data_IF_722876762278
#
_entry.id   IF_722876762278
#
_cell.length_a   1.000
_cell.length_b   1.000
_cell.length_c   1.000
_cell.angle_alpha   90.00
_cell.angle_beta   90.00
_cell.angle_gamma   90.00
#
_symmetry.space_group_name_H-M   'P 1'
#
loop_
_entity.id
_entity.type
_entity.pdbx_description
1 polymer ?
#
# COMPACT_ATOMS: atom_id res chain seq x y z
N UNK A 1 -24.77 15.23 12.36
CA UNK A 1 -24.57 15.53 13.79
C UNK A 1 -23.87 16.85 13.17
N UNK A 2 -24.05 18.03 14.26
CA UNK A 2 -24.08 19.54 14.01
C UNK A 2 -23.01 19.34 14.57
N UNK A 3 -21.84 19.96 13.91
CA UNK A 3 -20.39 21.00 14.76
C UNK A 3 -20.76 21.41 16.03
N UNK A 4 -19.99 20.76 17.23
CA UNK A 4 -20.29 21.72 18.25
C UNK A 4 -18.78 22.68 18.12
N UNK A 5 -19.16 23.74 18.31
CA UNK A 5 -18.66 24.50 18.01
C UNK A 5 -18.32 25.21 19.91
N UNK A 6 -17.15 24.88 19.99
CA UNK A 6 -16.64 25.40 21.83
C UNK A 6 -15.99 26.93 21.75
N UNK A 7 -15.97 27.71 21.73
CA UNK A 7 -15.75 28.82 21.67
C UNK A 7 -14.32 28.73 23.29
N UNK A 8 -13.48 28.60 22.52
CA UNK A 8 -11.87 29.03 23.90
C UNK A 8 -11.58 30.14 24.09
N UNK A 9 -12.10 31.10 24.87
CA UNK A 9 -11.19 32.33 25.72
C UNK A 9 -9.64 32.30 26.01
N UNK A 10 -8.90 32.56 24.96
CA UNK A 10 -7.50 33.01 25.72
C UNK A 10 -7.29 34.43 25.95
N UNK A 11 -7.47 34.45 27.62
CA UNK A 11 -7.11 35.60 28.39
C UNK A 11 -5.43 36.25 28.16
N UNK A 12 -5.69 37.15 27.17
CA UNK A 12 -4.28 38.08 26.66
C UNK A 12 -3.96 38.96 28.15
N UNK A 13 -2.72 39.27 27.98
CA UNK A 13 -2.29 40.45 28.85
C UNK A 13 -2.96 41.54 28.47
N UNK A 14 -3.67 42.53 29.50
CA UNK A 14 -4.23 43.57 29.46
C UNK A 14 -3.37 44.19 28.50
N UNK A 15 -4.38 45.03 27.36
CA UNK A 15 -3.71 45.43 26.04
C UNK A 15 -3.51 44.50 24.85
N UNK A 16 -3.76 43.66 24.82
CA UNK A 16 -3.72 42.45 23.55
C UNK A 16 -5.30 42.02 23.34
N UNK A 17 -5.40 42.31 21.69
CA UNK A 17 -6.34 41.64 21.14
C UNK A 17 -7.05 40.17 21.36
N UNK A 18 -7.96 40.11 21.94
CA UNK A 18 -8.35 38.94 22.32
C UNK A 18 -8.57 37.92 21.09
N UNK A 19 -7.92 36.57 20.80
CA UNK A 19 -7.70 36.14 19.80
C UNK A 19 -9.12 35.10 19.62
N UNK A 20 -10.14 35.17 18.81
CA UNK A 20 -11.16 34.31 19.07
C UNK A 20 -10.50 32.75 18.20
N UNK A 21 -10.29 32.19 18.97
CA UNK A 21 -9.75 30.63 18.25
C UNK A 21 -11.51 29.85 18.07
N UNK A 22 -11.60 28.99 16.86
CA UNK A 22 -13.16 28.34 16.73
C UNK A 22 -11.95 26.72 16.71
N UNK A 23 -12.92 25.89 17.57
CA UNK A 23 -12.13 24.08 17.72
C UNK A 23 -13.12 23.81 16.62
N UNK A 24 -12.68 23.30 15.26
CA UNK A 24 -13.29 22.34 14.67
C UNK A 24 -13.00 20.74 14.45
N UNK A 25 -14.09 20.18 14.83
CA UNK A 25 -13.68 18.10 14.87
C UNK A 25 -13.64 17.82 13.82
N UNK A 26 -12.76 17.09 12.80
CA UNK A 26 -13.05 16.65 11.12
C UNK A 26 -12.92 15.04 12.07
N UNK A 27 -13.87 14.35 11.62
CA UNK A 27 -14.01 13.17 12.16
C UNK A 27 -14.58 12.46 12.88
N UNK A 28 -15.13 11.12 13.48
CA UNK A 28 -14.19 9.99 12.89
C UNK A 28 -14.40 9.68 11.51
N UNK A 29 -16.54 9.81 11.46
CA UNK A 29 -16.84 9.75 10.29
C UNK A 29 -17.20 10.90 9.40
N UNK A 30 -16.21 11.51 8.78
CA UNK A 30 -16.47 12.98 8.10
C UNK A 30 -15.73 12.71 6.58
N UNK A 31 -16.22 12.74 5.75
CA UNK A 31 -16.32 12.84 4.35
C UNK A 31 -14.36 12.87 3.91
N UNK A 32 -14.12 14.24 4.46
CA UNK A 32 -13.23 15.05 4.05
C UNK A 32 -11.69 14.10 4.48
N UNK A 33 -11.80 13.10 5.09
CA UNK A 33 -11.17 12.33 5.97
C UNK A 33 -10.74 11.08 5.03
N UNK A 34 -11.57 10.77 3.84
CA UNK A 34 -11.19 9.29 3.27
C UNK A 34 -11.29 8.24 4.20
N UNK A 35 -11.29 8.32 5.57
CA UNK A 35 -10.96 6.81 6.60
C UNK A 35 -11.62 7.09 7.63
N UNK A 36 -11.38 6.70 8.76
CA UNK A 36 -12.08 6.41 9.94
C UNK A 36 -11.00 7.27 11.29
N UNK A 37 -10.74 8.21 11.21
CA UNK A 37 -9.53 8.80 11.59
C UNK A 37 -10.15 10.43 12.64
N UNK A 38 -9.78 11.19 13.37
CA UNK A 38 -10.44 12.36 13.93
C UNK A 38 -8.99 13.24 14.22
N UNK A 39 -8.99 14.65 13.32
CA UNK A 39 -8.32 15.43 13.91
C UNK A 39 -9.49 16.58 14.88
N UNK A 40 -8.52 16.64 15.48
CA UNK A 40 -9.08 18.55 16.54
C UNK A 40 -8.91 19.63 15.97
N UNK A 41 -9.21 20.39 15.20
CA UNK A 41 -8.18 21.44 14.85
C UNK A 41 -8.93 23.13 15.35
N UNK A 42 -7.64 23.65 15.99
CA UNK A 42 -7.64 24.91 16.43
C UNK A 42 -7.59 25.95 15.35
N UNK A 43 -8.81 26.97 14.56
CA UNK A 43 -8.36 27.55 13.68
C UNK A 43 -8.80 29.30 14.40
N UNK A 44 -7.90 29.68 13.38
CA UNK A 44 -8.08 31.79 13.70
C UNK A 44 -8.67 32.03 11.85
N UNK A 45 -9.56 32.08 12.02
CA UNK A 45 -10.75 32.08 10.55
C UNK A 45 -10.09 30.93 10.30
N UNK A 46 -9.57 30.98 9.14
CA UNK A 46 -9.10 29.13 8.02
C UNK A 46 -7.76 28.86 8.23
N UNK A 47 -7.48 29.74 9.06
CA UNK A 47 -5.24 29.22 9.58
C UNK A 47 -5.72 28.07 10.49
N UNK A 48 -4.97 27.31 10.65
CA UNK A 48 -4.62 25.99 11.04
C UNK A 48 -3.82 26.60 12.36
N UNK A 49 -4.03 26.60 13.35
CA UNK A 49 -3.50 26.87 14.96
C UNK A 49 -2.37 26.07 15.11
N UNK A 50 -3.33 25.11 15.71
CA UNK A 50 -2.98 23.53 16.12
C UNK A 50 -3.94 22.35 15.77
N UNK A 51 -3.54 21.32 15.86
CA UNK A 51 -4.34 20.08 15.50
C UNK A 51 -3.86 18.99 16.61
N UNK A 52 -4.73 17.99 16.91
CA UNK A 52 -4.80 17.31 18.01
C UNK A 52 -5.19 16.09 16.87
N UNK A 53 -4.55 14.77 17.19
CA UNK A 53 -5.00 13.62 16.04
C UNK A 53 -5.44 12.61 17.06
N UNK A 54 -6.13 11.67 16.97
CA UNK A 54 -7.02 10.56 17.05
C UNK A 54 -7.34 9.43 16.18
N UNK A 55 -6.90 8.27 16.56
CA UNK A 55 -6.83 6.85 15.37
C UNK A 55 -7.31 6.07 16.72
N UNK A 56 -7.10 4.38 15.84
CA UNK A 56 -8.49 3.86 16.63
C UNK A 56 -9.35 3.14 16.58
N UNK A 57 -10.29 4.01 16.18
CA UNK A 57 -11.50 3.66 15.19
C UNK A 57 -11.93 2.63 14.64
N UNK A 58 -10.99 1.72 14.00
CA UNK A 58 -10.85 1.10 12.58
C UNK A 58 -10.07 0.04 13.18
N UNK A 59 -9.42 0.18 14.59
CA UNK A 59 -8.38 -1.16 15.27
C UNK A 59 -9.14 -2.30 15.66
N UNK A 60 -8.70 -3.30 15.14
CA UNK A 60 -9.05 -4.62 14.90
C UNK A 60 -8.41 -5.54 15.33
N UNK A 61 -6.83 -5.36 15.99
CA UNK A 61 -5.70 -5.77 16.87
C UNK A 61 -5.07 -6.99 15.49
N UNK A 62 -4.73 -6.49 14.30
CA UNK A 62 -4.57 -7.43 13.45
C UNK A 62 -3.35 -8.34 14.30
N UNK A 63 -2.29 -7.67 14.56
CA UNK A 63 -1.24 -8.13 14.98
C UNK A 63 -1.66 -9.09 16.24
N UNK A 64 -2.54 -9.10 17.31
CA UNK A 64 -2.57 -10.03 18.30
C UNK A 64 -3.38 -11.26 17.66
N UNK A 65 -4.28 -11.02 16.38
CA UNK A 65 -4.99 -11.84 15.83
C UNK A 65 -4.02 -13.11 14.99
N UNK A 66 -3.02 -12.16 14.48
CA UNK A 66 -2.06 -13.19 13.83
C UNK A 66 -1.38 -14.14 14.46
N UNK A 67 -1.18 -13.63 15.59
CA UNK A 67 -0.50 -14.22 16.74
C UNK A 67 -1.38 -15.54 17.35
N UNK A 68 -2.69 -15.59 16.98
CA UNK A 68 -2.82 -16.83 17.44
C UNK A 68 -4.13 -17.79 16.17
N UNK A 69 -3.12 -17.28 14.89
CA UNK A 69 -3.33 -17.98 13.75
C UNK A 69 -1.97 -18.96 13.05
N UNK A 70 -2.12 -19.81 12.20
CA UNK A 70 -1.13 -20.49 11.72
C UNK A 70 -0.70 -19.65 10.24
N UNK A 71 0.61 -19.83 9.85
CA UNK A 71 1.01 -18.65 9.00
C UNK A 71 0.06 -18.84 7.93
N UNK A 72 -0.38 -19.42 7.00
CA UNK A 72 -1.62 -19.72 5.95
C UNK A 72 -3.02 -18.75 6.33
N UNK A 73 -3.50 -19.13 7.54
CA UNK A 73 -4.23 -18.11 7.84
C UNK A 73 -4.50 -16.36 8.27
N UNK A 74 -2.79 -15.98 8.17
CA UNK A 74 -2.99 -14.37 8.76
C UNK A 74 -2.96 -13.83 7.20
N UNK A 75 -2.29 -14.32 6.01
CA UNK A 75 -2.75 -13.98 4.82
C UNK A 75 -4.21 -13.19 4.50
N UNK A 76 -5.42 -13.35 5.12
CA UNK A 76 -6.66 -12.43 4.52
C UNK A 76 -6.32 -11.19 5.48
N UNK A 77 -5.81 -11.26 6.70
CA UNK A 77 -5.61 -10.15 7.38
C UNK A 77 -4.14 -9.55 6.99
N UNK A 78 -3.63 -9.52 6.07
CA UNK A 78 -2.22 -8.53 5.60
C UNK A 78 -3.54 -7.81 4.13
N UNK A 79 -4.49 -7.98 3.60
CA UNK A 79 -5.05 -7.99 2.68
C UNK A 79 -5.25 -6.43 3.18
N UNK A 80 -6.22 -6.23 4.31
CA UNK A 80 -6.78 -5.24 5.17
C UNK A 80 -5.80 -4.07 5.42
N UNK A 81 -4.18 -4.31 5.18
CA UNK A 81 -3.40 -3.29 5.67
C UNK A 81 -3.53 -1.96 4.86
N UNK A 82 -3.22 -2.11 3.73
CA UNK A 82 -3.19 -1.33 2.57
C UNK A 82 -4.09 -2.04 1.17
N UNK A 83 -5.75 -1.73 1.78
CA UNK A 83 -6.71 -2.53 1.07
C UNK A 83 -6.78 -1.91 -0.13
N UNK A 84 -5.89 -0.86 -1.17
CA UNK A 84 -5.83 -0.02 -2.21
C UNK A 84 -4.90 -1.34 -2.95
N UNK A 85 -3.49 -1.72 -2.36
CA UNK A 85 -2.47 -2.65 -2.71
C UNK A 85 -2.50 -3.61 -2.35
N UNK A 86 -3.68 -4.46 -2.00
CA UNK A 86 -3.54 -5.91 -0.68
C UNK A 86 -2.98 -6.56 -1.82
N UNK A 87 -2.81 -7.44 -3.07
CA UNK A 87 -1.54 -8.19 -3.24
C UNK A 87 0.02 -7.84 -3.12
N UNK A 88 0.43 -6.79 -2.87
CA UNK A 88 1.98 -5.89 -2.23
C UNK A 88 1.39 -6.51 -0.71
N UNK A 89 0.96 -6.49 0.05
CA UNK A 89 0.56 -6.65 1.17
C UNK A 89 1.15 -8.54 1.66
N UNK A 90 0.01 -9.32 0.97
CA UNK A 90 0.41 -10.46 0.82
C UNK A 90 1.83 -11.14 0.32
N UNK A 91 2.41 -10.50 -0.98
CA UNK A 91 3.27 -10.93 -1.00
C UNK A 91 4.78 -10.49 0.09
N UNK A 92 4.47 -9.67 0.29
CA UNK A 92 5.31 -8.74 1.81
C UNK A 92 5.12 -10.26 2.53
N UNK A 93 4.15 -10.42 2.98
CA UNK A 93 4.02 -11.50 3.88
C UNK A 93 4.51 -12.80 3.69
N UNK A 94 4.25 -13.41 2.46
CA UNK A 94 5.08 -14.70 1.93
C UNK A 94 6.30 -14.70 1.52
N UNK A 95 6.69 -13.89 1.22
CA UNK A 95 8.44 -13.49 0.85
C UNK A 95 8.87 -13.78 2.29
N UNK A 96 8.60 -12.63 3.53
CA UNK A 96 8.81 -12.97 4.90
C UNK A 96 8.94 -14.49 5.23
N UNK A 97 7.97 -15.08 4.72
CA UNK A 97 7.38 -16.38 5.78
C UNK A 97 8.21 -17.67 4.82
N UNK A 98 8.72 -17.50 3.56
CA UNK A 98 9.34 -18.00 2.41
C UNK A 98 11.09 -17.46 3.06
N UNK A 99 11.36 -16.69 3.48
CA UNK A 99 12.65 -16.27 4.09
C UNK A 99 13.08 -17.41 5.67
N UNK A 100 11.91 -17.00 5.98
CA UNK A 100 11.86 -17.47 7.69
C UNK A 100 12.15 -19.04 7.28
N UNK A 101 11.21 -19.81 6.20
CA UNK A 101 11.32 -21.22 6.73
C UNK A 101 12.21 -21.53 5.24
N UNK A 102 12.95 -21.26 4.62
CA UNK A 102 13.95 -21.54 3.67
C UNK A 102 13.71 -21.80 2.38
N UNK A 103 12.31 -21.42 1.86
CA UNK A 103 11.68 -21.95 0.64
C UNK A 103 11.99 -21.11 -0.43
N UNK A 104 12.70 -21.55 -1.45
CA UNK A 104 12.97 -20.68 -2.75
C UNK A 104 12.09 -21.45 -3.73
N UNK A 105 11.31 -19.50 -3.92
CA UNK A 105 10.57 -19.74 -5.21
C UNK A 105 11.22 -20.10 -6.64
N UNK A 106 10.38 -20.73 -7.49
CA UNK A 106 10.77 -20.81 -8.88
C UNK A 106 10.69 -19.48 -9.51
N UNK A 107 11.33 -19.07 -10.71
CA UNK A 107 11.65 -17.54 -11.42
C UNK A 107 10.67 -17.36 -12.11
N UNK A 108 10.04 -18.24 -12.46
CA UNK A 108 8.74 -17.67 -13.13
C UNK A 108 7.69 -17.31 -12.39
N UNK A 109 7.43 -18.23 -10.97
CA UNK A 109 6.54 -17.17 -9.90
C UNK A 109 7.28 -15.94 -9.70
N UNK A 110 8.28 -15.60 -9.40
CA UNK A 110 8.82 -14.22 -8.92
C UNK A 110 8.36 -13.46 -10.25
N UNK A 111 8.59 -13.44 -11.40
CA UNK A 111 8.10 -12.58 -12.54
C UNK A 111 6.32 -12.37 -12.10
N UNK A 112 5.61 -13.56 -12.24
CA UNK A 112 4.22 -12.99 -11.62
C UNK A 112 4.07 -12.34 -10.55
N UNK A 113 4.71 -12.87 -9.64
CA UNK A 113 4.75 -11.76 -8.32
C UNK A 113 4.92 -10.36 -9.00
N UNK A 114 5.60 -9.96 -9.19
CA UNK A 114 6.53 -8.82 -9.42
C UNK A 114 5.55 -8.16 -10.56
N UNK A 115 4.65 -8.52 -11.59
CA UNK A 115 3.45 -8.63 -12.45
C UNK A 115 2.18 -7.80 -11.56
N UNK A 116 1.64 -8.92 -10.16
CA UNK A 116 0.31 -8.39 -9.74
C UNK A 116 1.29 -7.32 -8.79
N UNK A 117 2.25 -7.13 -7.49
CA UNK A 117 2.64 -5.94 -7.64
C UNK A 117 2.42 -4.89 -7.89
N UNK A 118 3.44 -4.93 -9.06
CA UNK A 118 3.30 -3.45 -10.03
C UNK A 118 1.65 -3.02 -10.34
N UNK A 119 0.91 -4.10 -11.14
CA UNK A 119 -0.68 -3.54 -10.88
C UNK A 119 -1.44 -3.17 -9.62
N UNK A 120 -0.66 -3.48 -8.58
CA UNK A 120 -1.12 -3.46 -7.50
C UNK A 120 -0.67 -2.07 -6.89
N UNK A 121 0.68 -1.49 -7.24
CA UNK A 121 1.24 -0.32 -7.26
C UNK A 121 0.82 0.79 -8.02
N UNK A 122 0.28 0.72 -9.02
CA UNK A 122 -0.69 1.52 -10.60
C UNK A 122 -1.84 1.61 -9.42
N UNK A 123 -2.80 0.65 -9.37
CA UNK A 123 -3.91 0.58 -8.35
C UNK A 123 -3.57 1.62 -7.14
N UNK A 124 -3.44 1.72 -6.61
CA UNK A 124 -2.94 2.37 -4.88
C UNK A 124 -2.48 4.16 -5.85
N UNK A 125 -1.74 4.69 -6.58
CA UNK A 125 -1.17 5.81 -6.90
C UNK A 125 -2.41 6.02 -7.76
N UNK A 126 -3.19 5.47 -8.94
CA UNK A 126 -4.54 6.10 -9.68
C UNK A 126 -5.50 6.52 -8.26
N UNK A 127 -5.83 5.51 -7.26
CA UNK A 127 -6.51 6.17 -6.06
C UNK A 127 -5.62 7.76 -5.64
N UNK A 128 -4.86 7.69 -4.90
CA UNK A 128 -4.16 8.60 -4.20
C UNK A 128 -4.21 10.04 -5.02
N UNK A 129 -3.56 9.88 -6.04
CA UNK A 129 -3.46 10.68 -7.20
C UNK A 129 -4.53 11.93 -7.50
N UNK A 130 -5.67 10.53 -7.82
CA UNK A 130 -7.32 10.96 -8.44
C UNK A 130 -7.82 11.64 -7.03
N UNK A 131 -7.29 11.33 -6.18
CA UNK A 131 -8.65 11.75 -4.68
C UNK A 131 -7.72 12.94 -4.16
N UNK A 132 -6.64 13.30 -4.33
CA UNK A 132 -5.80 14.82 -4.34
C UNK A 132 -6.79 15.69 -5.93
N UNK A 133 -6.98 15.25 -6.49
CA UNK A 133 -7.31 15.68 -7.65
C UNK A 133 -9.05 16.08 -7.35
N UNK A 134 -9.72 15.28 -6.85
CA UNK A 134 -11.24 15.62 -5.65
C UNK A 134 -11.32 16.89 -4.81
N UNK A 135 -9.85 16.84 -3.95
CA UNK A 135 -10.16 18.00 -3.16
C UNK A 135 -9.84 18.80 -3.80
N UNK A 136 -8.82 19.36 -4.36
CA UNK A 136 -9.28 20.42 -5.47
C UNK A 136 -10.15 20.44 -6.64
N UNK A 137 -11.31 19.71 -6.41
CA UNK A 137 -12.42 20.37 -7.18
C UNK A 137 -12.68 19.44 -8.47
N UNK A 138 -11.04 18.81 -8.90
CA UNK A 138 -11.52 18.06 -10.15
C UNK A 138 -12.28 16.75 -10.16
N UNK A 139 -13.36 16.10 -9.69
CA UNK A 139 -14.09 15.29 -9.49
C UNK A 139 -14.03 14.37 -10.81
N UNK A 140 -14.67 15.13 -12.12
CA UNK A 140 -14.31 14.40 -13.23
C UNK A 140 -13.35 13.37 -13.09
N UNK A 141 -12.18 13.69 -12.95
CA UNK A 141 -10.79 13.37 -13.51
C UNK A 141 -10.50 11.86 -12.41
N UNK A 142 -11.36 12.16 -11.26
CA UNK A 142 -11.36 11.21 -10.12
C UNK A 142 -11.63 9.65 -11.22
N UNK A 143 -13.20 10.13 -11.97
CA UNK A 143 -14.23 8.59 -12.48
C UNK A 143 -13.72 8.54 -13.94
N UNK A 144 -12.82 9.19 -14.07
CA UNK A 144 -12.21 8.80 -15.67
C UNK A 144 -11.19 7.71 -15.39
N UNK A 145 -10.28 8.31 -14.45
CA UNK A 145 -9.23 6.77 -13.97
C UNK A 145 -9.67 5.34 -13.37
N UNK A 146 -11.35 5.84 -12.45
CA UNK A 146 -11.71 4.81 -11.98
C UNK A 146 -11.60 3.59 -12.98
N UNK A 147 -12.63 3.98 -13.86
CA UNK A 147 -12.71 3.19 -15.05
C UNK A 147 -11.49 2.78 -15.93
N UNK A 148 -10.50 3.14 -15.53
CA UNK A 148 -9.50 1.99 -16.37
C UNK A 148 -8.79 1.60 -14.77
N UNK A 149 -8.82 1.56 -13.79
CA UNK A 149 -8.58 0.98 -12.65
C UNK A 149 -9.82 -0.40 -12.45
N UNK A 150 -10.73 -0.36 -13.14
CA UNK A 150 -11.42 -1.76 -13.55
C UNK A 150 -10.03 -2.81 -14.21
N UNK A 151 -9.95 -2.40 -15.45
CA UNK A 151 -8.79 -3.31 -15.91
C UNK A 151 -8.12 -4.10 -15.00
N UNK A 152 -7.62 -3.49 -14.44
CA UNK A 152 -6.66 -4.51 -13.09
C UNK A 152 -7.74 -5.16 -12.34
N UNK A 153 -8.72 -5.29 -12.08
CA UNK A 153 -9.38 -5.57 -11.10
C UNK A 153 -9.92 -6.64 -11.67
N UNK A 154 -10.22 -6.42 -13.26
CA UNK A 154 -11.01 -7.62 -14.50
C UNK A 154 -9.63 -8.51 -14.45
N UNK A 155 -8.16 -8.40 -14.40
CA UNK A 155 -7.12 -9.27 -14.26
C UNK A 155 -7.19 -9.93 -12.65
N UNK A 156 -7.26 -9.41 -12.02
CA UNK A 156 -7.46 -10.10 -10.43
C UNK A 156 -8.15 -10.96 -10.52
N UNK A 157 -9.82 -10.67 -10.62
CA UNK A 157 -10.27 -11.28 -10.89
C UNK A 157 -10.58 -12.87 -11.91
N UNK A 158 -10.15 -12.64 -12.77
CA UNK A 158 -9.39 -13.64 -13.84
C UNK A 158 -8.48 -14.64 -12.60
N UNK A 159 -7.53 -14.28 -11.94
CA UNK A 159 -6.50 -14.98 -11.58
C UNK A 159 -6.80 -15.81 -9.75
N UNK A 160 -7.48 -14.34 -9.22
CA UNK A 160 -8.02 -15.51 -8.27
C UNK A 160 -9.68 -15.44 -7.49
N UNK A 161 -10.46 -14.77 -8.74
CA UNK A 161 -11.61 -14.50 -8.35
C UNK A 161 -12.57 -13.08 -7.42
N UNK A 162 -11.07 -12.45 -6.77
CA UNK A 162 -11.18 -11.24 -6.31
C UNK A 162 -11.37 -9.87 -6.83
N UNK A 163 -11.68 -8.68 -6.52
CA UNK A 163 -11.66 -7.42 -6.91
C UNK A 163 -10.57 -6.76 -6.30
N UNK A 164 -10.64 -7.01 -4.88
CA UNK A 164 -9.68 -6.09 -4.16
C UNK A 164 -9.47 -6.48 -3.25
N UNK A 165 -9.80 -7.03 -2.36
CA UNK A 165 -8.99 -7.92 -1.25
C UNK A 165 -8.73 -9.71 -1.86
N UNK A 166 -7.88 -9.72 -2.26
CA UNK A 166 -6.97 -10.76 -3.54
C UNK A 166 -6.73 -11.85 -2.65
N UNK A 167 -6.31 -12.09 -1.95
CA UNK A 167 -5.52 -13.43 -0.81
C UNK A 167 -4.51 -14.16 -2.02
N UNK A 168 -4.39 -13.65 -3.25
CA UNK A 168 -3.72 -14.42 -4.33
C UNK A 168 -2.52 -15.37 -3.55
N UNK A 169 -1.93 -14.46 -2.75
CA UNK A 169 -0.36 -15.21 -2.72
C UNK A 169 -0.55 -16.67 -1.70
N UNK A 170 0.32 -17.46 -2.07
CA UNK A 170 0.62 -18.67 -0.94
C UNK A 170 1.91 -18.67 -0.87
N UNK A 171 2.21 -19.65 0.29
CA UNK A 171 3.94 -19.71 0.51
C UNK A 171 4.51 -20.71 -0.56
N UNK A 172 5.66 -20.73 -1.11
CA UNK A 172 5.55 -20.84 -2.59
C UNK A 172 5.49 -20.43 -3.67
N UNK A 173 4.58 -19.37 -3.88
CA UNK A 173 3.68 -19.32 -5.26
C UNK A 173 2.19 -18.59 -5.02
N UNK A 174 1.60 -19.06 -5.64
CA UNK A 174 0.19 -18.59 -5.83
C UNK A 174 -0.51 -19.86 -5.83
N UNK A 175 -1.90 -19.99 -5.38
CA UNK A 175 -2.90 -20.59 -5.55
C UNK A 175 -2.95 -21.48 -6.85
N UNK A 176 -3.10 -20.86 -7.52
CA UNK A 176 -3.84 -20.95 -9.70
C UNK A 176 -2.79 -20.53 -10.45
N UNK A 177 -2.70 -21.24 -11.43
CA UNK A 177 -1.73 -20.83 -12.70
C UNK A 177 -2.39 -19.56 -13.21
N UNK A 178 -1.83 -17.87 -13.67
CA UNK A 178 -2.26 -17.45 -14.72
C UNK A 178 -2.96 -17.81 -15.97
N UNK A 179 -4.24 -17.86 -16.41
CA UNK A 179 -4.98 -18.30 -17.47
C UNK A 179 -4.36 -17.90 -18.43
N UNK A 180 -4.55 -18.06 -20.13
CA UNK A 180 -4.52 -17.55 -21.05
C UNK A 180 -5.28 -16.73 -21.22
N UNK A 181 -6.87 -16.32 -20.82
CA UNK A 181 -7.61 -14.45 -20.65
C UNK A 181 -6.80 -14.08 -19.68
N UNK A 182 -6.28 -14.37 -18.18
CA UNK A 182 -5.59 -13.22 -17.32
C UNK A 182 -4.50 -12.51 -18.34
N UNK A 183 -3.35 -13.43 -19.50
CA UNK A 183 -2.47 -12.33 -19.89
C UNK A 183 -3.12 -11.31 -21.07
N UNK A 184 -4.35 -12.49 -21.75
CA UNK A 184 -4.83 -11.68 -22.90
C UNK A 184 -5.52 -9.87 -22.24
N UNK A 185 -6.03 -10.05 -20.81
CA UNK A 185 -6.44 -8.82 -20.48
C UNK A 185 -5.10 -7.62 -19.73
N UNK A 186 -3.92 -8.75 -19.62
CA UNK A 186 -2.88 -7.82 -19.10
C UNK A 186 -2.29 -7.36 -20.31
N UNK A 187 -2.34 -7.90 -21.75
CA UNK A 187 -1.52 -7.14 -23.21
C UNK A 187 -2.92 -5.89 -23.03
N UNK A 188 -4.36 -6.49 -23.34
CA UNK A 188 -4.82 -5.44 -23.68
C UNK A 188 -4.55 -3.93 -22.37
N UNK A 189 -4.46 -4.10 -21.34
CA UNK A 189 -3.86 -3.10 -20.40
C UNK A 189 -2.60 -2.69 -20.75
N UNK A 190 -1.98 -3.18 -21.05
CA UNK A 190 -0.59 -2.63 -21.44
C UNK A 190 -0.74 -1.93 -22.65
N UNK A 191 -1.11 -1.97 -23.71
CA UNK A 191 -1.55 -1.61 -25.15
C UNK A 191 -2.24 -0.10 -24.31
N UNK A 192 -3.48 -0.03 -23.38
CA UNK A 192 -4.41 1.53 -23.20
C UNK A 192 -3.74 1.82 -22.06
N UNK A 193 -3.21 1.95 -21.08
CA UNK A 193 -2.87 2.56 -19.80
C UNK A 193 -1.95 3.61 -20.29
N UNK A 194 -0.69 3.03 -21.23
CA UNK A 194 0.44 4.47 -21.30
C UNK A 194 -0.65 5.76 -21.91
N UNK A 195 -1.99 5.82 -22.64
CA UNK A 195 -2.32 6.57 -23.42
C UNK A 195 -3.22 7.08 -22.34
N UNK A 196 -4.03 6.46 -21.26
CA UNK A 196 -4.62 7.15 -20.37
C UNK A 196 -3.55 7.99 -19.12
N UNK A 197 -2.81 7.29 -18.58
CA UNK A 197 -1.68 7.72 -18.05
C UNK A 197 -1.21 9.10 -18.39
N UNK A 198 -1.39 9.25 -19.97
CA UNK A 198 -0.67 10.55 -20.38
C UNK A 198 -1.73 11.34 -20.08
N UNK A 199 -2.51 10.93 -20.51
CA UNK A 199 -4.19 12.08 -20.60
C UNK A 199 -4.15 12.61 -19.08
N UNK A 200 -3.81 11.58 -18.18
CA UNK A 200 -4.23 12.03 -16.54
C UNK A 200 -3.26 13.00 -16.50
N UNK A 201 -1.80 12.59 -16.72
CA UNK A 201 -1.12 13.95 -16.45
C UNK A 201 -1.22 15.33 -17.09
N UNK A 202 -2.01 15.30 -18.05
CA UNK A 202 -2.25 16.75 -19.10
C UNK A 202 -3.37 17.49 -17.88
N UNK A 203 -4.49 16.14 -17.83
CA UNK A 203 -5.65 16.76 -17.03
C UNK A 203 -4.79 17.59 -15.40
N UNK A 204 -4.22 17.36 -14.89
CA UNK A 204 -4.03 17.43 -13.57
C UNK A 204 -2.64 18.32 -13.63
N UNK A 205 -1.32 17.67 -13.78
CA UNK A 205 0.04 18.37 -13.72
C UNK A 205 0.29 19.28 -13.90
N UNK A 206 -0.44 20.38 -15.17
CA UNK A 206 -0.56 21.56 -15.77
C UNK A 206 -1.59 22.60 -15.06
N UNK A 207 -2.38 21.72 -14.59
CA UNK A 207 -3.88 22.46 -14.02
C UNK A 207 -3.29 23.40 -13.47
N UNK A 208 -3.20 25.01 -13.72
CA UNK A 208 -3.42 25.68 -12.79
C UNK A 208 -4.01 26.21 -11.23
N UNK A 209 -4.54 25.70 -11.28
CA UNK A 209 -5.75 25.30 -10.21
C UNK A 209 -4.94 24.27 -9.32
N UNK A 210 -4.74 23.15 -9.75
CA UNK A 210 -4.23 21.97 -9.17
C UNK A 210 -2.91 22.43 -8.06
N UNK A 211 -1.70 23.09 -9.25
CA UNK A 211 -0.63 23.69 -9.11
C UNK A 211 -0.55 24.44 -7.49
N UNK A 212 -1.58 25.60 -8.02
CA UNK A 212 -1.49 26.76 -6.52
C UNK A 212 -2.21 26.19 -5.44
N UNK A 213 -3.01 25.12 -5.59
CA UNK A 213 -3.61 24.43 -4.06
C UNK A 213 -2.31 23.37 -3.38
N UNK A 214 -1.63 22.68 -4.46
CA UNK A 214 -0.22 21.67 -3.92
C UNK A 214 0.94 22.38 -3.85
N UNK A 215 1.40 23.24 -4.79
CA UNK A 215 2.80 23.68 -4.81
C UNK A 215 2.99 24.24 -3.30
N UNK A 216 3.91 23.71 -2.60
CA UNK A 216 4.13 24.47 -0.92
C UNK A 216 3.31 24.02 0.02
N UNK A 217 2.54 23.45 -0.40
CA UNK A 217 1.63 22.95 0.89
C UNK A 217 1.87 21.64 1.34
N UNK A 218 1.93 21.71 2.82
CA UNK A 218 2.51 19.97 3.33
C UNK A 218 4.02 20.01 3.04
N UNK A 219 4.54 21.20 2.95
CA UNK A 219 5.97 20.74 2.74
C UNK A 219 7.04 20.05 3.60
N UNK A 220 7.93 19.21 3.47
CA UNK A 220 8.71 18.68 4.51
C UNK A 220 10.25 18.49 4.12
N UNK A 221 10.83 18.88 5.12
CA UNK A 221 12.29 18.73 4.63
C UNK A 221 13.05 16.86 4.46
N UNK A 222 13.87 16.75 4.10
CA UNK A 222 14.97 15.32 3.79
C UNK A 222 15.26 15.04 4.85
N UNK A 223 15.68 15.67 5.91
CA UNK A 223 16.15 15.62 7.41
C UNK A 223 14.67 15.50 8.28
N UNK A 224 14.20 16.46 7.70
CA UNK A 224 12.70 15.99 8.85
C UNK A 224 11.68 14.71 8.64
N UNK A 225 11.65 14.71 6.93
CA UNK A 225 11.40 13.09 6.82
C UNK A 225 11.98 11.70 6.84
N UNK A 226 13.02 11.68 6.78
CA UNK A 226 14.17 10.77 7.81
C UNK A 226 14.11 10.43 9.40
N UNK A 227 14.00 12.17 10.18
CA UNK A 227 14.14 11.99 11.29
C UNK A 227 12.59 11.22 11.90
N UNK A 228 11.43 11.46 10.94
CA UNK A 228 9.98 11.08 11.63
C UNK A 228 10.11 9.31 11.12
N UNK A 229 11.20 8.60 9.88
CA UNK A 229 10.67 7.67 9.17
C UNK A 229 10.15 7.81 8.04
N UNK A 230 10.04 8.82 7.50
CA UNK A 230 9.36 8.57 6.18
C UNK A 230 10.13 7.24 5.31
N UNK A 231 9.36 6.64 4.12
CA UNK A 231 9.81 6.32 3.34
C UNK A 231 9.30 6.16 2.34
N UNK A 232 9.11 5.36 0.97
CA UNK A 232 8.27 5.76 -0.05
C UNK A 232 8.19 6.98 -0.67
N UNK A 233 6.97 6.98 -1.17
CA UNK A 233 6.96 7.90 -2.44
C UNK A 233 6.85 9.36 -1.97
N UNK A 234 6.90 9.69 -0.37
CA UNK A 234 6.53 11.00 0.20
C UNK A 234 8.17 11.19 0.84
N UNK A 235 8.66 10.06 1.15
CA UNK A 235 10.61 10.52 1.27
C UNK A 235 11.04 10.65 0.17
N UNK A 236 10.92 9.99 -1.36
CA UNK A 236 11.38 10.47 -2.43
C UNK A 236 10.87 11.76 -2.93
N UNK A 237 9.74 12.14 -2.70
CA UNK A 237 8.92 13.68 -3.25
C UNK A 237 10.15 14.23 -2.10
N UNK A 238 10.42 14.58 -0.72
CA UNK A 238 11.52 14.78 -0.11
C UNK A 238 12.88 15.58 -0.56
N UNK A 239 13.46 14.41 -1.78
CA UNK A 239 14.85 14.25 -2.30
C UNK A 239 15.57 12.99 -1.89
N UNK A 240 14.92 12.26 -1.13
CA UNK A 240 15.86 11.00 -0.62
C UNK A 240 15.91 9.99 -1.39
N UNK A 241 16.43 9.83 -2.52
CA UNK A 241 16.60 8.33 -3.20
C UNK A 241 17.05 7.26 -2.60
N UNK A 242 15.54 6.35 -2.23
CA UNK A 242 15.71 5.21 -1.50
C UNK A 242 14.53 4.48 -1.81
N UNK A 243 14.55 3.63 -2.30
CA UNK A 243 13.66 2.39 -2.90
C UNK A 243 14.12 1.26 -2.52
N UNK A 244 13.19 0.57 -1.22
CA UNK A 244 13.24 -1.09 -1.08
C UNK A 244 13.69 -1.87 -2.46
N UNK A 245 12.85 -2.04 -3.18
CA UNK A 245 13.47 -2.79 -4.88
C UNK A 245 14.54 -2.60 -5.12
N UNK A 246 15.40 -1.66 -4.72
CA UNK A 246 16.72 -1.59 -5.46
C UNK A 246 17.46 -1.62 -3.89
N UNK A 247 17.55 -1.52 -2.81
CA UNK A 247 18.50 -1.37 -2.30
C UNK A 247 18.80 -2.72 -1.04
N UNK A 248 16.96 -3.39 -1.36
CA UNK A 248 17.29 -4.71 -0.80
C UNK A 248 16.02 -5.97 -1.54
N UNK A 249 16.66 -5.93 -2.84
CA UNK A 249 15.64 -6.54 -4.05
C UNK A 249 15.40 -7.94 -3.48
N UNK A 250 13.94 -8.56 -3.85
CA UNK A 250 13.37 -9.16 -3.69
C UNK A 250 12.16 -9.80 -5.31
N UNK A 251 11.76 -11.11 -5.11
CA UNK A 251 11.15 -11.33 -6.10
C UNK A 251 11.82 -11.01 -7.36
N UNK A 252 13.13 -10.91 -7.21
CA UNK A 252 13.89 -10.96 -9.19
C UNK A 252 13.95 -8.99 -9.60
N UNK A 253 13.69 -8.51 -8.54
CA UNK A 253 13.64 -7.26 -9.07
C UNK A 253 14.83 -6.75 -9.67
N UNK A 254 16.13 -7.09 -9.40
CA UNK A 254 17.01 -6.94 -9.98
C UNK A 254 17.30 -7.08 -11.24
N UNK A 255 16.44 -8.39 -11.74
CA UNK A 255 16.23 -8.47 -13.09
C UNK A 255 15.27 -7.39 -14.26
N UNK A 256 15.16 -6.64 -13.69
CA UNK A 256 14.49 -5.22 -14.11
C UNK A 256 14.90 -4.30 -14.18
N UNK A 257 15.23 -3.14 -15.52
CA UNK A 257 15.59 -1.94 -15.58
C UNK A 257 14.43 -0.75 -15.16
N UNK A 258 14.71 -0.43 -14.38
CA UNK A 258 13.79 1.34 -13.67
C UNK A 258 14.65 2.17 -13.39
N UNK A 259 14.07 3.17 -13.03
CA UNK A 259 14.78 4.23 -12.33
C UNK A 259 13.79 4.70 -11.36
N UNK A 260 14.34 5.38 -10.23
CA UNK A 260 13.42 5.77 -8.93
C UNK A 260 13.27 7.33 -9.04
N UNK A 261 12.00 7.75 -9.12
CA UNK A 261 11.50 8.83 -9.63
C UNK A 261 12.10 9.92 -8.12
N UNK A 262 12.60 10.86 -8.10
CA UNK A 262 13.15 11.89 -6.47
C UNK A 262 12.39 13.21 -6.91
N UNK A 263 11.38 13.75 -6.03
CA UNK A 263 11.37 15.31 -6.05
C UNK A 263 12.33 16.06 -5.65
N UNK A 264 11.55 17.19 -5.09
CA UNK A 264 12.90 18.27 -4.42
C UNK A 264 12.51 18.66 -3.24
N UNK A 265 11.15 19.28 -3.42
CA UNK A 265 10.45 20.41 -2.01
C UNK A 265 9.93 19.36 -0.97
N UNK A 266 9.33 18.20 -1.48
CA UNK A 266 8.78 16.89 -0.40
C UNK A 266 7.10 17.79 -0.27
N UNK A 267 7.05 19.03 -0.82
CA UNK A 267 5.09 18.94 -0.95
C UNK A 267 3.88 18.24 -1.89
N UNK A 268 2.96 18.80 -1.63
CA UNK A 268 1.73 18.01 -1.82
C UNK A 268 1.78 17.64 -3.95
N UNK A 269 2.64 18.37 -4.69
CA UNK A 269 2.96 18.81 -5.89
C UNK A 269 3.78 17.46 -6.11
N UNK A 270 5.18 17.71 -5.42
CA UNK A 270 6.19 16.63 -5.89
C UNK A 270 5.65 15.37 -5.70
N UNK A 271 5.02 15.03 -4.23
CA UNK A 271 4.40 14.12 -3.61
C UNK A 271 3.57 13.33 -5.20
N UNK A 272 2.28 14.33 -5.57
CA UNK A 272 1.78 13.66 -7.13
C UNK A 272 2.59 13.29 -8.17
N UNK A 273 3.78 14.22 -8.47
CA UNK A 273 4.91 13.97 -9.47
C UNK A 273 5.39 12.72 -9.50
N UNK A 274 5.63 12.47 -8.21
CA UNK A 274 6.39 11.19 -8.19
C UNK A 274 5.88 9.85 -8.08
N UNK A 275 4.51 9.55 -7.75
CA UNK A 275 3.45 8.61 -7.85
C UNK A 275 3.38 9.16 -9.24
N UNK A 276 3.05 9.79 -10.01
CA UNK A 276 2.79 9.27 -11.40
C UNK A 276 3.95 8.63 -12.42
N UNK A 277 5.27 9.21 -12.05
CA UNK A 277 6.34 8.62 -12.30
C UNK A 277 6.83 7.35 -11.90
N UNK A 278 6.06 7.09 -10.83
CA UNK A 278 6.62 5.59 -10.63
C UNK A 278 5.31 4.81 -11.84
N UNK A 279 4.29 5.56 -11.57
CA UNK A 279 3.16 4.20 -12.53
C UNK A 279 3.62 4.08 -13.63
N UNK A 280 4.62 5.24 -14.37
CA UNK A 280 5.11 4.62 -15.73
C UNK A 280 6.11 3.88 -15.47
N UNK A 281 6.74 3.83 -14.36
CA UNK A 281 7.89 2.73 -13.70
C UNK A 281 7.24 1.48 -13.91
N UNK A 282 6.49 1.25 -13.01
CA UNK A 282 5.46 0.11 -13.02
C UNK A 282 5.42 -0.62 -14.07
N UNK A 283 4.62 0.41 -15.08
CA UNK A 283 4.04 0.16 -15.98
C UNK A 283 5.63 -1.10 -17.14
N UNK A 284 6.82 -0.66 -17.51
CA UNK A 284 8.10 -0.72 -17.69
C UNK A 284 8.39 -1.80 -17.13
N UNK A 285 8.28 -2.24 -15.72
CA UNK A 285 8.27 -3.44 -15.01
C UNK A 285 7.48 -4.27 -15.77
N UNK A 286 6.26 -4.34 -15.53
CA UNK A 286 5.36 -4.96 -16.03
C UNK A 286 5.36 -5.70 -17.40
N UNK A 287 5.85 -4.83 -18.26
CA UNK A 287 5.89 -4.99 -20.04
C UNK A 287 7.25 -6.05 -19.66
N UNK A 288 8.40 -5.46 -19.03
CA UNK A 288 9.73 -6.49 -18.89
C UNK A 288 9.30 -7.73 -18.54
N UNK A 289 8.97 -7.59 -17.15
CA UNK A 289 8.26 -8.83 -16.62
C UNK A 289 7.65 -9.82 -16.94
N UNK A 290 6.23 -9.78 -18.35
CA UNK A 290 5.36 -10.13 -18.96
C UNK A 290 6.22 -10.92 -20.13
N UNK A 291 7.24 -10.36 -20.78
CA UNK A 291 8.28 -10.72 -21.83
C UNK A 291 9.48 -11.81 -21.39
N UNK A 292 9.51 -11.86 -19.99
CA UNK A 292 10.13 -13.15 -19.36
C UNK A 292 9.78 -14.10 -19.14
N UNK A 293 7.79 -13.99 -18.76
CA UNK A 293 7.25 -15.06 -18.63
C UNK A 293 6.63 -15.83 -19.63
N UNK A 294 7.15 -14.96 -20.68
CA UNK A 294 6.46 -15.78 -22.43
C UNK A 294 7.84 -16.70 -22.92
N UNK A 295 9.00 -16.24 -22.08
CA UNK A 295 9.88 -16.87 -22.10
C UNK A 295 10.14 -18.66 -21.86
N UNK A 296 9.09 -18.61 -20.56
CA UNK A 296 8.88 -20.30 -19.77
C UNK A 296 8.27 -21.27 -21.36
N UNK A 297 8.29 -21.96 -21.49
CA UNK A 297 7.99 -23.27 -22.66
C UNK A 297 7.61 -24.60 -21.96
N UNK A 298 6.66 -24.90 -22.41
CA UNK A 298 6.22 -26.78 -21.82
C UNK A 298 5.99 -27.11 -20.31
N UNK A 299 6.69 -27.29 -20.00
CA UNK A 299 6.15 -27.76 -18.27
C UNK A 299 6.74 -26.68 -17.36
N UNK A 300 7.52 -25.62 -17.97
CA UNK A 300 7.99 -25.27 -17.12
C UNK A 300 6.57 -23.88 -17.47
N UNK A 301 5.72 -23.65 -18.22
CA UNK A 301 4.91 -22.68 -18.10
C UNK A 301 3.44 -22.94 -17.58
N UNK A 302 3.50 -24.03 -17.02
CA UNK A 302 2.39 -24.56 -16.11
C UNK A 302 3.20 -24.44 -13.85
N UNK A 303 4.32 -23.91 -13.86
CA UNK A 303 4.88 -23.61 -12.48
C UNK A 303 4.19 -22.25 -12.11
N UNK A 304 3.81 -22.31 -10.97
CA UNK A 304 2.96 -21.24 -10.39
C UNK A 304 3.09 -21.60 -9.00
N UNK A 305 4.08 -22.07 -8.57
CA UNK A 305 4.20 -23.00 -6.89
C UNK A 305 5.90 -23.47 -7.12
N UNK A 306 6.56 -23.76 -5.66
CA UNK A 306 7.48 -24.03 -5.34
C UNK A 306 7.07 -25.38 -5.16
N UNK A 307 7.79 -26.52 -5.06
CA UNK A 307 7.12 -28.11 -4.69
C UNK A 307 7.82 -28.39 -2.97
N UNK A 308 6.35 -27.46 -2.11
CA UNK A 308 7.07 -27.42 -0.71
C UNK A 308 5.50 -27.96 -0.21
N UNK A 309 5.35 -29.33 -0.31
CA UNK A 309 4.03 -30.15 0.30
C UNK A 309 3.98 -30.26 1.52
N UNK A 310 4.84 -29.57 2.03
CA UNK A 310 4.95 -28.81 4.36
C UNK A 310 3.75 -27.43 4.27
N UNK A 311 3.89 -26.90 3.09
CA UNK A 311 3.43 -25.49 3.49
C UNK A 311 2.29 -25.12 2.36
N UNK A 312 1.92 -26.37 0.95
CA UNK A 312 1.63 -26.02 0.20
C UNK A 312 0.14 -26.81 0.12
N UNK A 313 -0.60 -26.54 0.05
CA UNK A 313 -2.05 -27.99 -0.36
C UNK A 313 -2.13 -28.74 -1.18
N UNK A 314 -1.83 -30.02 -1.62
CA UNK A 314 -1.99 -30.90 -2.42
C UNK A 314 -2.95 -30.67 -3.31
N UNK A 315 -2.75 -31.13 -4.40
CA UNK A 315 -3.63 -31.38 -5.68
C UNK A 315 -4.63 -32.24 -4.50
N UNK A 316 -6.12 -31.97 -5.41
CA UNK A 316 -7.24 -32.60 -4.67
C UNK A 316 -7.56 -34.30 -4.71
N UNK A 317 -7.12 -34.57 -6.40
CA UNK A 317 -6.58 -35.86 -6.70
C UNK A 317 -5.63 -36.44 -5.70
N UNK A 318 -4.75 -35.74 -5.51
CA UNK A 318 -3.73 -36.82 -5.17
C UNK A 318 -3.77 -36.73 -3.45
N UNK A 319 -4.70 -36.25 -2.80
CA UNK A 319 -5.32 -36.38 -1.86
C UNK A 319 -6.19 -37.37 -1.76
N UNK A 320 -6.54 -37.89 -2.51
CA UNK A 320 -7.41 -39.49 -2.55
C UNK A 320 -6.93 -41.06 -2.77
N UNK A 321 -5.54 -40.18 -3.69
CA UNK A 321 -4.85 -41.47 -3.78
C UNK A 321 -3.44 -41.68 -3.12
N UNK A 322 -2.68 -40.55 -2.76
CA UNK A 322 -1.67 -40.86 -1.95
C UNK A 322 -1.78 -40.52 -0.78
N UNK A 323 -1.02 -41.56 0.45
CA UNK A 323 -1.09 -41.11 1.79
C UNK A 323 -0.66 -40.07 2.06
N UNK A 324 0.71 -39.72 1.72
CA UNK A 324 1.65 -38.65 2.17
C UNK A 324 0.54 -37.08 1.69
N UNK A 325 -0.25 -37.39 0.70
CA UNK A 325 -0.71 -35.67 0.18
C UNK A 325 -2.08 -35.50 0.92
N UNK A 326 -2.56 -37.36 1.53
CA UNK A 326 -3.12 -36.58 2.20
C UNK A 326 -2.80 -36.38 4.36
N UNK A 327 -1.93 -36.66 4.68
CA UNK A 327 -1.22 -36.43 5.79
C UNK A 327 -0.95 -35.08 6.04
N UNK A 328 -0.16 -34.39 4.43
CA UNK A 328 -0.24 -33.04 4.39
C UNK A 328 -1.32 -32.19 3.96
N UNK A 329 -2.43 -32.55 3.33
CA UNK A 329 -3.64 -31.69 3.68
C UNK A 329 -4.04 -31.58 4.85
N UNK A 330 -3.91 -32.70 5.73
CA UNK A 330 -4.32 -32.76 6.83
C UNK A 330 -3.83 -31.84 7.74
N UNK A 331 -2.80 -31.83 8.16
CA UNK A 331 -1.95 -31.12 9.02
C UNK A 331 -1.90 -29.75 8.50
N UNK A 332 -1.83 -29.11 7.34
CA UNK A 332 -1.80 -27.95 7.31
C UNK A 332 -3.48 -27.38 6.90
N UNK A 333 -4.83 -27.84 6.65
CA UNK A 333 -5.86 -27.80 7.26
C UNK A 333 -6.04 -27.22 8.72
N UNK A 334 -5.49 -28.76 9.67
CA UNK A 334 -5.80 -28.27 10.66
C UNK A 334 -4.62 -27.75 11.61
N UNK A 335 -4.08 -26.91 11.01
CA UNK A 335 -2.92 -25.65 11.41
C UNK A 335 -2.07 -26.46 12.61
N UNK A 336 -1.23 -27.53 12.04
CA UNK A 336 -0.45 -28.48 12.64
C UNK A 336 0.83 -28.31 12.35
N UNK A 337 1.43 -27.38 10.95
CA UNK A 337 2.60 -27.17 10.53
C UNK A 337 3.17 -26.59 11.50
N UNK A 338 4.28 -26.81 12.39
CA UNK A 338 5.33 -25.99 13.63
C UNK A 338 6.20 -25.66 12.63
N UNK A 339 6.90 -24.06 12.96
CA UNK A 339 7.50 -23.47 12.26
C UNK A 339 8.94 -23.08 13.20
N UNK A 340 10.39 -23.19 12.63
CA UNK A 340 11.33 -23.16 12.89
C UNK A 340 11.25 -21.98 14.84
N UNK A 341 12.20 -22.57 14.92
CA UNK A 341 12.69 -21.12 16.57
C UNK A 341 13.50 -20.45 15.57
N UNK A 342 13.14 -18.87 15.76
CA UNK A 342 13.29 -17.89 15.42
C UNK A 342 13.08 -16.60 15.53
N UNK A 343 13.94 -15.53 15.04
CA UNK A 343 13.22 -14.34 13.92
C UNK A 343 13.17 -14.22 13.09
N UNK A 344 12.66 -13.07 12.12
CA UNK A 344 13.42 -12.22 10.73
C UNK A 344 12.29 -11.31 10.44
N UNK A 345 13.13 -10.16 10.34
CA UNK A 345 12.32 -9.20 9.59
C UNK A 345 12.40 -8.92 8.36
N UNK A 346 11.75 -8.52 7.38
CA UNK A 346 11.38 -8.58 5.87
C UNK A 346 10.31 -7.26 5.80
N UNK A 347 11.15 -7.15 4.93
CA UNK A 347 10.56 -5.51 4.28
C UNK A 347 9.96 -5.47 2.51
N UNK A 348 8.83 -5.02 1.86
CA UNK A 348 8.42 -4.97 0.65
C UNK A 348 8.19 -3.25 0.42
N UNK A 349 8.59 -3.32 -0.57
CA UNK A 349 8.21 -1.37 -0.97
C UNK A 349 6.35 -1.59 -1.23
N UNK A 350 5.96 -1.08 -0.01
CA UNK A 350 4.07 -0.89 -0.42
C UNK A 350 4.31 0.09 -1.27
N UNK A 351 2.79 0.83 -1.66
CA UNK A 351 2.26 1.67 -2.45
C UNK A 351 2.44 2.92 -1.81
N UNK A 352 2.40 3.26 -0.11
CA UNK A 352 2.73 4.01 0.22
C UNK A 352 4.27 4.30 0.73
N UNK A 353 4.87 3.08 0.67
CA UNK A 353 6.45 3.11 1.34
C UNK A 353 6.97 1.74 1.66
N UNK A 354 7.60 1.64 2.26
CA UNK A 354 8.39 0.50 2.96
C UNK A 354 6.98 -0.72 3.74
N UNK A 355 6.69 -1.60 3.81
CA UNK A 355 6.01 -2.22 4.70
C UNK A 355 7.00 -3.20 4.95
N UNK A 356 6.98 -3.63 6.58
CA UNK A 356 7.86 -4.72 7.10
C UNK A 356 7.15 -5.04 7.89
N UNK A 357 7.08 -6.62 7.86
CA UNK A 357 6.97 -8.09 8.69
C UNK A 357 7.88 -8.42 9.61
N UNK A 358 8.17 -7.94 10.69
CA UNK A 358 9.08 -8.83 11.84
C UNK A 358 7.73 -10.18 12.79
N UNK A 359 8.59 -10.94 12.25
CA UNK A 359 8.51 -12.15 12.93
C UNK A 359 8.89 -12.74 13.81
N UNK A 360 8.23 -13.78 14.83
CA UNK A 360 8.97 -14.11 15.99
C UNK A 360 8.85 -15.34 16.19
N UNK A 361 9.28 -16.57 16.45
CA UNK A 361 8.65 -17.78 16.62
C UNK A 361 9.03 -18.70 17.92
N UNK A 362 9.01 -19.15 19.01
CA UNK A 362 9.33 -20.18 19.94
C UNK A 362 8.90 -21.43 19.28
N UNK A 363 9.05 -21.84 18.01
CA UNK A 363 9.02 -23.30 17.87
C UNK A 363 7.16 -24.11 17.34
N UNK A 364 6.51 -23.13 17.84
CA UNK A 364 5.07 -23.41 17.94
C UNK A 364 4.50 -23.10 16.88
N UNK A 365 2.96 -23.79 16.37
CA UNK A 365 2.66 -23.59 15.28
C UNK A 365 1.60 -22.28 14.95
N UNK A 366 1.79 -21.00 15.83
CA UNK A 366 1.34 -19.59 15.92
C UNK A 366 2.54 -19.33 15.70
N UNK A 367 2.15 -17.57 14.92
CA UNK A 367 3.42 -16.89 15.56
C UNK A 367 3.41 -16.38 17.26
N UNK A 368 4.78 -16.30 18.04
CA UNK A 368 4.95 -15.77 18.97
C UNK A 368 4.60 -14.24 19.23
N UNK A 369 5.41 -13.22 18.38
CA UNK A 369 4.90 -12.20 17.88
C UNK A 369 4.94 -11.86 16.26
N UNK A 370 4.24 -11.14 15.98
CA UNK A 370 4.31 -10.27 14.43
C UNK A 370 4.31 -8.79 14.87
N UNK A 371 4.58 -8.32 13.82
CA UNK A 371 4.83 -6.95 13.83
C UNK A 371 4.77 -6.68 12.70
N UNK A 372 3.71 -5.01 12.43
CA UNK A 372 3.60 -4.83 11.35
C UNK A 372 4.34 -2.99 11.00
N UNK A 373 5.34 -3.01 10.90
CA UNK A 373 5.87 -1.70 10.08
C UNK A 373 5.74 -1.00 9.29
N UNK A 374 4.53 -0.02 9.51
CA UNK A 374 3.59 0.61 8.14
C UNK A 374 3.63 2.13 8.07
N UNK A 375 3.47 2.57 7.03
CA UNK A 375 4.33 3.83 6.47
C UNK A 375 2.80 4.54 6.91
N UNK A 376 1.66 4.79 6.78
CA UNK A 376 0.96 5.21 6.92
C UNK A 376 0.98 5.94 8.81
N UNK A 377 1.33 4.95 9.59
CA UNK A 377 1.10 5.43 10.87
C UNK A 377 2.04 6.63 11.36
N UNK A 378 3.17 6.09 10.88
CA UNK A 378 4.65 7.81 10.70
C UNK A 378 3.97 8.90 9.81
N UNK A 379 3.21 8.59 8.84
CA UNK A 379 3.06 9.53 8.40
C UNK A 379 1.71 10.64 9.00
N UNK A 380 0.83 10.29 9.44
CA UNK A 380 0.01 10.41 10.06
C UNK A 380 0.87 11.19 11.60
N UNK A 381 1.69 10.99 12.08
CA UNK A 381 2.31 11.51 13.17
C UNK A 381 2.98 13.22 12.65
N UNK A 382 3.32 12.92 11.74
CA UNK A 382 3.93 14.02 10.85
C UNK A 382 3.04 15.32 10.24
N UNK A 383 1.67 14.74 10.37
CA UNK A 383 0.73 15.09 9.58
C UNK A 383 -0.07 17.03 10.37
N UNK A 384 0.00 16.79 12.02
CA UNK A 384 0.08 18.38 12.68
C UNK A 384 1.27 19.51 11.82
N UNK A 385 2.48 18.56 12.23
CA UNK A 385 3.57 19.73 11.26
C UNK A 385 3.70 19.84 10.18
N UNK A 386 2.81 19.56 9.29
CA UNK A 386 2.74 19.52 7.49
C UNK A 386 1.57 20.65 7.61
N UNK A 387 0.47 20.93 8.16
CA UNK A 387 -0.72 21.87 7.99
C UNK A 387 -0.73 22.47 8.92
N UNK A 388 0.18 22.42 10.15
CA UNK A 388 0.13 24.05 11.13
C UNK A 388 0.54 25.09 10.22
N UNK A 389 -0.39 26.59 10.45
CA UNK A 389 -0.33 27.47 9.67
C UNK A 389 -0.62 27.77 8.35
N UNK A 390 -1.23 26.58 7.92
CA UNK A 390 -1.75 26.60 6.38
C UNK A 390 -3.76 26.57 6.26
N UNK A 391 -4.00 26.95 5.04
CA UNK A 391 -5.43 27.32 5.50
C UNK A 391 -6.42 25.43 5.75
N UNK A 392 -7.58 25.20 6.13
CA UNK A 392 -8.05 24.62 6.44
C UNK A 392 -8.53 23.41 5.16
N UNK A 393 -8.49 24.12 3.96
CA UNK A 393 -9.06 23.32 2.70
C UNK A 393 -7.39 22.95 2.16
N UNK A 394 -6.17 23.62 2.43
CA UNK A 394 -4.44 22.70 2.16
C UNK A 394 -4.31 21.80 2.94
N UNK A 395 -5.01 21.60 4.18
CA UNK A 395 -4.73 20.31 5.21
C UNK A 395 -5.99 18.76 4.75
N UNK A 396 -6.55 19.25 4.10
CA UNK A 396 -7.40 18.49 3.34
C UNK A 396 -6.53 18.17 2.13
N UNK A 397 -5.97 18.43 1.46
CA UNK A 397 -5.47 18.01 0.33
C UNK A 397 -3.90 17.25 0.77
N UNK A 398 -3.30 17.91 1.94
CA UNK A 398 -2.26 17.68 2.75
C UNK A 398 -2.39 16.23 2.92
N UNK A 399 -3.32 15.85 3.36
CA UNK A 399 -3.24 14.40 4.29
C UNK A 399 -3.88 13.30 2.78
N UNK A 400 -5.12 13.66 1.70
CA UNK A 400 -4.78 12.84 0.91
C UNK A 400 -3.39 12.82 0.06
N UNK A 401 -2.92 13.50 -0.46
CA UNK A 401 -1.28 13.43 -0.87
C UNK A 401 -0.09 12.55 -0.35
N UNK A 402 -0.61 12.70 0.96
CA UNK A 402 0.33 11.39 2.10
C UNK A 402 -0.32 10.00 2.02
N UNK A 403 -1.59 9.80 1.27
CA UNK A 403 -2.02 8.57 1.04
C UNK A 403 -2.26 8.01 2.75
N UNK A 404 -2.98 8.56 3.00
CA UNK A 404 -3.49 7.69 4.64
C UNK A 404 -4.24 6.81 4.46
N UNK A 405 -4.17 5.29 4.62
CA UNK A 405 -5.25 4.34 4.46
C UNK A 405 -5.41 3.68 5.87
N UNK A 406 -6.75 4.09 6.04
CA UNK A 406 -7.33 3.83 7.53
C UNK A 406 -7.00 2.24 8.23
N UNK A 407 -6.82 1.11 7.21
CA UNK A 407 -6.65 -0.13 7.08
C UNK A 407 -5.20 -0.07 7.96
N UNK A 408 -4.46 0.44 7.17
CA UNK A 408 -2.76 0.66 7.52
C UNK A 408 -2.56 1.19 8.87
N UNK A 409 -3.20 2.57 9.28
CA UNK A 409 -3.17 3.35 9.72
C UNK A 409 -3.16 2.59 11.50
N UNK A 410 -4.61 1.70 11.34
CA UNK A 410 -4.99 1.31 13.00
C UNK A 410 -5.20 -0.06 13.10
N UNK A 411 -4.05 -1.25 12.25
CA UNK A 411 -3.67 -1.81 12.07
C UNK A 411 -2.59 -2.82 13.50
#
# INVERSE_FOLDING_TARGET
MLAHQEQHHITLPEGSIEKQTTTLNVGPTHPATHGVFQNIMELDGERIVSTEQTVGYIHRAFEKLAERRPLYQITPITDRLNYCSSPINNMGWHLTCEKFLGVQTPKRVDYLRVIIMELARISDHLICNSIVGVDTGAYTGFLYVMQYRELIYEIYEEVCGSRLTTNIGRIGGFERNFTNTAFEKLEKFLKEYPKVLKEFENLFARNRIFMERTIGGGAISAERALNYGFTGPNLRAAGVDYDVRVHQPYSSYQDFDFTIPVGKTGDNYDRFLVRNQEMWQSLSIIEQAYKKVQEFKGADAEIFHADVPEYYLPKKEDVYTKMESLIWHFKIVMGEVEMPKGEIYNAVEGGNGELGFYLVSDGGRTPFRLHFRRPCFIYYQAYPELITGDMLSDAIVTMSSLNLIAGELDA
#
